data_IF_043363584805
#
_entry.id   IF_043363584805
#
_cell.length_a   1.000
_cell.length_b   1.000
_cell.length_c   1.000
_cell.angle_alpha   90.00
_cell.angle_beta   90.00
_cell.angle_gamma   90.00
#
_symmetry.space_group_name_H-M   'P 1'
#
loop_
_entity.id
_entity.type
_entity.pdbx_description
1 polymer ?
#
# COMPACT_ATOMS: atom_id res chain seq x y z
N UNK A 1 9.44 22.68 -3.03
CA UNK A 1 9.64 21.42 -2.18
C UNK A 1 9.72 20.21 -2.64
N UNK A 2 11.35 19.50 -1.98
CA UNK A 2 11.44 18.57 -2.46
C UNK A 2 10.65 17.21 -2.47
N UNK A 3 10.22 16.57 -2.92
CA UNK A 3 9.24 15.44 -2.84
C UNK A 3 10.12 14.12 -2.71
N UNK A 4 10.64 13.65 -1.49
CA UNK A 4 11.49 12.55 -1.07
C UNK A 4 10.62 11.12 -0.77
N UNK A 5 10.94 10.46 -1.51
CA UNK A 5 10.31 8.94 -1.28
C UNK A 5 10.60 7.85 0.00
N UNK A 6 12.33 8.47 0.11
CA UNK A 6 13.02 8.05 1.36
C UNK A 6 12.96 8.74 2.69
N UNK A 7 12.34 8.42 3.96
CA UNK A 7 11.57 9.40 4.74
C UNK A 7 12.62 9.15 6.00
N UNK A 8 13.30 9.67 6.78
CA UNK A 8 13.83 9.47 8.24
C UNK A 8 12.70 9.12 8.89
N UNK A 9 12.53 7.95 9.31
CA UNK A 9 11.10 7.52 10.26
C UNK A 9 11.16 7.91 11.33
N UNK A 10 12.33 8.09 12.98
CA UNK A 10 12.68 8.46 13.42
C UNK A 10 11.71 10.07 13.68
N UNK A 11 12.80 10.75 12.42
CA UNK A 11 12.48 12.40 12.66
C UNK A 11 11.34 12.93 12.15
N UNK A 12 10.75 11.47 11.60
CA UNK A 12 9.15 12.30 11.13
C UNK A 12 8.27 11.78 12.63
N UNK A 13 8.34 10.87 13.11
CA UNK A 13 7.84 10.26 14.23
C UNK A 13 7.91 11.67 15.36
N UNK A 14 9.33 12.31 15.68
CA UNK A 14 9.37 13.47 16.23
C UNK A 14 8.68 14.42 15.85
N UNK A 15 9.00 14.83 14.63
CA UNK A 15 8.07 16.37 14.21
C UNK A 15 6.07 16.01 14.61
N UNK A 16 5.78 14.50 14.24
CA UNK A 16 4.74 14.31 14.88
C UNK A 16 4.35 14.82 16.15
N UNK A 17 4.77 14.03 16.70
CA UNK A 17 4.66 14.33 18.28
C UNK A 17 4.79 15.88 18.58
N UNK A 18 5.42 16.39 17.91
CA UNK A 18 5.91 17.28 18.82
C UNK A 18 4.49 18.49 18.18
N UNK A 19 3.93 18.88 16.85
CA UNK A 19 2.95 18.76 16.03
C UNK A 19 1.83 18.70 17.11
N UNK A 20 1.44 17.03 17.41
CA UNK A 20 0.37 16.67 17.82
C UNK A 20 0.19 16.97 19.20
N UNK A 21 1.08 17.32 20.33
CA UNK A 21 1.29 18.28 21.63
C UNK A 21 0.70 19.79 21.41
N UNK A 22 1.05 20.05 20.49
CA UNK A 22 0.51 21.69 20.23
C UNK A 22 -0.81 21.95 19.42
N UNK A 23 -1.63 20.77 18.54
CA UNK A 23 -2.94 20.26 18.48
C UNK A 23 -3.56 19.79 19.54
N UNK A 24 -3.20 19.11 20.71
CA UNK A 24 -4.06 18.27 22.00
C UNK A 24 -5.36 19.29 21.72
N UNK A 25 -6.10 18.65 21.93
CA UNK A 25 -7.57 18.89 22.43
C UNK A 25 -7.49 19.84 23.60
N UNK A 26 -6.89 19.61 24.75
CA UNK A 26 -6.96 20.17 26.37
C UNK A 26 -6.31 21.39 26.33
N UNK A 27 -5.62 22.06 25.34
CA UNK A 27 -4.70 23.17 24.91
C UNK A 27 -5.85 24.21 24.75
N UNK A 28 -7.05 23.41 23.57
CA UNK A 28 -8.20 24.33 23.33
C UNK A 28 -9.34 24.34 23.96
N UNK A 29 -9.49 23.95 25.39
CA UNK A 29 -10.79 23.30 26.12
C UNK A 29 -11.35 24.55 26.16
N UNK A 30 -10.52 25.70 26.70
CA UNK A 30 -10.81 27.22 27.30
C UNK A 30 -11.11 27.78 25.68
N UNK A 31 -10.99 27.65 25.21
CA UNK A 31 -10.95 28.81 23.39
C UNK A 31 -12.22 28.39 22.74
N UNK A 32 -12.63 29.58 21.74
CA UNK A 32 -13.82 29.49 21.33
C UNK A 32 -14.13 27.81 20.62
N UNK A 33 -15.53 27.73 20.48
CA UNK A 33 -15.85 27.06 19.42
C UNK A 33 -15.36 26.55 18.06
N UNK A 34 -14.87 27.97 17.72
CA UNK A 34 -14.24 27.93 16.03
C UNK A 34 -12.91 27.57 16.67
N UNK A 35 -12.22 28.01 17.32
CA UNK A 35 -10.99 27.86 17.41
C UNK A 35 -10.55 25.93 18.21
N UNK A 36 -11.44 25.63 18.62
CA UNK A 36 -11.96 24.25 18.85
C UNK A 36 -12.10 23.35 18.14
N UNK A 37 -12.82 23.21 16.76
CA UNK A 37 -13.21 23.09 15.40
C UNK A 37 -11.79 23.03 14.41
N UNK A 38 -11.27 24.46 14.34
CA UNK A 38 -9.82 24.22 13.70
C UNK A 38 -8.69 23.40 14.11
N UNK A 39 -8.73 23.26 14.96
CA UNK A 39 -7.62 22.40 15.74
C UNK A 39 -7.78 21.33 16.00
N UNK A 40 -9.11 20.30 16.70
CA UNK A 40 -9.34 18.97 15.92
C UNK A 40 -8.88 18.82 14.26
N UNK A 41 -9.64 19.97 13.27
CA UNK A 41 -9.20 19.75 12.30
C UNK A 41 -7.63 19.70 11.47
N UNK A 42 -6.75 20.03 12.53
CA UNK A 42 -5.46 20.11 11.79
C UNK A 42 -4.78 19.00 12.56
N UNK A 43 -5.44 18.12 14.08
CA UNK A 43 -4.96 17.53 14.12
C UNK A 43 -5.44 16.36 13.31
N UNK A 44 -6.04 15.76 12.85
CA UNK A 44 -7.23 14.95 12.08
C UNK A 44 -6.36 15.09 10.54
N UNK A 45 -5.84 16.08 9.88
CA UNK A 45 -4.97 16.05 8.92
C UNK A 45 -3.64 15.98 9.28
N UNK A 46 -2.76 16.32 10.75
CA UNK A 46 -1.58 15.50 11.14
C UNK A 46 -1.73 13.93 11.18
N UNK A 47 -2.60 13.42 11.78
CA UNK A 47 -2.55 12.40 11.63
C UNK A 47 -2.96 11.33 10.36
N UNK A 48 -3.51 11.95 9.28
CA UNK A 48 -3.75 11.31 7.99
C UNK A 48 -2.43 11.19 7.63
N UNK A 49 -1.87 12.70 7.42
CA UNK A 49 -0.26 12.88 6.41
C UNK A 49 0.90 11.88 7.28
N UNK A 50 1.20 11.84 8.83
CA UNK A 50 2.47 11.29 9.27
C UNK A 50 1.91 9.48 9.02
N UNK A 51 0.24 9.07 8.94
CA UNK A 51 -0.32 8.03 8.49
C UNK A 51 0.39 7.55 7.13
N UNK A 52 -0.05 8.55 5.97
CA UNK A 52 0.57 8.17 4.95
C UNK A 52 2.18 8.30 4.47
N UNK A 53 2.50 9.44 5.48
CA UNK A 53 4.00 9.52 5.37
C UNK A 53 4.82 8.45 5.93
N UNK A 54 4.15 7.55 6.36
CA UNK A 54 4.92 6.90 7.32
C UNK A 54 4.71 5.09 6.74
N UNK A 55 4.00 5.36 5.72
CA UNK A 55 3.69 4.05 5.28
C UNK A 55 4.37 4.07 3.77
N UNK A 56 5.43 3.17 3.36
CA UNK A 56 6.01 3.74 1.89
C UNK A 56 5.29 3.28 0.43
N UNK A 57 4.13 2.58 0.94
CA UNK A 57 3.54 2.26 -0.53
C UNK A 57 2.41 3.73 -0.41
N UNK A 58 1.76 4.02 0.76
CA UNK A 58 0.71 4.98 0.95
C UNK A 58 1.92 6.58 0.56
N UNK A 59 2.55 6.49 0.85
CA UNK A 59 3.63 7.91 0.27
C UNK A 59 3.95 7.82 -0.87
N UNK A 60 4.28 6.76 -1.21
CA UNK A 60 4.60 6.61 -3.24
C UNK A 60 3.13 7.12 -4.08
N UNK A 61 2.27 6.14 -3.23
CA UNK A 61 0.54 6.43 -3.98
C UNK A 61 0.67 7.85 -3.90
N UNK A 62 0.78 8.75 -2.49
CA UNK A 62 0.15 9.81 -2.43
C UNK A 62 0.95 10.71 -3.61
N UNK A 63 2.16 10.50 -3.70
CA UNK A 63 3.04 11.15 -4.72
C UNK A 63 3.25 11.31 -5.86
N UNK A 64 2.80 9.86 -6.73
CA UNK A 64 2.09 9.60 -7.43
C UNK A 64 0.61 10.73 -7.85
N UNK A 65 -0.22 10.36 -7.27
CA UNK A 65 -1.02 11.45 -7.05
C UNK A 65 -1.25 12.99 -7.49
N UNK A 66 -0.25 12.98 -6.43
CA UNK A 66 0.23 14.52 -6.50
C UNK A 66 0.33 15.33 -7.50
N UNK A 67 1.40 14.35 -8.42
CA UNK A 67 2.02 14.80 -9.66
C UNK A 67 1.52 14.61 -10.87
N UNK A 68 0.32 13.74 -10.80
CA UNK A 68 -1.00 13.48 -11.80
C UNK A 68 -0.28 12.01 -12.66
N UNK A 69 0.78 11.64 -12.38
CA UNK A 69 1.12 9.89 -12.45
C UNK A 69 0.15 9.10 -12.91
N UNK A 70 -0.86 8.63 -13.80
CA UNK A 70 -1.95 7.81 -13.86
C UNK A 70 -1.65 6.20 -13.11
N UNK A 71 -2.01 5.11 -12.46
CA UNK A 71 -2.06 4.34 -12.07
C UNK A 71 -3.27 3.29 -12.39
N UNK A 72 -3.01 2.37 -12.54
CA UNK A 72 -3.84 1.11 -13.46
C UNK A 72 -4.68 0.68 -12.11
N UNK A 73 -5.55 1.76 -11.25
CA UNK A 73 -5.58 1.24 -9.91
C UNK A 73 -6.90 -0.13 -10.45
N UNK A 74 -6.94 -1.12 -9.29
CA UNK A 74 -7.89 -1.90 -9.74
C UNK A 74 -9.07 -1.95 -9.50
N UNK A 75 -9.80 -1.55 -10.11
CA UNK A 75 -11.39 -1.44 -9.86
C UNK A 75 -11.56 -2.72 -9.45
N UNK A 76 -12.51 -2.76 -8.03
CA UNK A 76 -12.84 -3.85 -6.97
C UNK A 76 -13.64 -4.62 -8.35
N UNK A 77 -14.63 -4.14 -9.03
CA UNK A 77 -15.56 -4.73 -9.76
C UNK A 77 -15.46 -4.81 -10.89
N UNK A 78 -13.81 -4.42 -11.85
CA UNK A 78 -13.91 -5.40 -12.91
C UNK A 78 -13.26 -6.61 -12.93
N UNK A 79 -13.65 -7.64 -13.61
CA UNK A 79 -12.90 -9.00 -13.79
C UNK A 79 -11.99 -8.90 -13.60
N UNK A 80 -11.37 -10.24 -12.89
CA UNK A 80 -9.80 -10.48 -12.84
C UNK A 80 -9.08 -10.43 -14.45
N UNK A 81 -9.51 -11.00 -14.93
CA UNK A 81 -8.96 -11.45 -16.57
C UNK A 81 -8.05 -9.78 -17.33
N UNK A 82 -8.78 -8.49 -17.30
CA UNK A 82 -8.53 -7.15 -18.05
C UNK A 82 -7.02 -6.86 -18.06
N UNK A 83 -7.41 -6.89 -16.68
CA UNK A 83 -5.96 -5.83 -15.96
C UNK A 83 -4.90 -6.35 -15.22
N UNK A 84 -4.70 -7.57 -15.32
CA UNK A 84 -3.58 -8.33 -14.59
C UNK A 84 -2.38 -8.19 -15.18
N UNK A 85 -1.39 -7.73 -14.51
CA UNK A 85 -0.07 -8.09 -15.19
C UNK A 85 0.61 -9.16 -15.86
N UNK A 86 1.11 -9.42 -17.05
CA UNK A 86 0.93 -10.44 -18.05
C UNK A 86 2.24 -11.76 -17.00
N UNK A 87 2.85 -11.21 -16.69
CA UNK A 87 3.82 -12.06 -15.55
C UNK A 87 3.24 -12.55 -14.42
N UNK A 88 1.85 -12.59 -14.24
CA UNK A 88 1.54 -12.98 -12.80
C UNK A 88 -0.38 -13.72 -13.46
N UNK A 89 -0.35 -13.74 -14.97
CA UNK A 89 -1.81 -14.20 -15.06
C UNK A 89 -1.38 -15.76 -15.19
N UNK A 90 -0.99 -16.65 -15.32
CA UNK A 90 -0.37 -18.04 -15.13
C UNK A 90 -1.00 -18.42 -13.68
N UNK A 91 -0.15 -17.68 -12.72
CA UNK A 91 -0.16 -17.88 -11.17
C UNK A 91 -1.39 -17.46 -10.69
N UNK A 92 -2.20 -16.21 -10.72
CA UNK A 92 -3.20 -15.76 -10.73
C UNK A 92 -4.55 -16.92 -11.15
N UNK A 93 -4.62 -17.31 -12.17
CA UNK A 93 -5.23 -18.15 -12.39
C UNK A 93 -5.46 -19.60 -11.77
N UNK A 94 -3.71 -20.32 -11.00
CA UNK A 94 -3.90 -21.35 -10.73
C UNK A 94 -4.52 -21.32 -9.50
N UNK A 95 -3.90 -20.24 -8.78
CA UNK A 95 -4.98 -19.98 -7.36
C UNK A 95 -6.05 -19.51 -7.62
N UNK A 96 -6.88 -19.42 -8.29
CA UNK A 96 -8.68 -19.14 -8.73
C UNK A 96 -9.01 -20.65 -8.61
N UNK A 97 -8.17 -21.67 -8.95
CA UNK A 97 -8.58 -22.91 -9.85
C UNK A 97 -8.34 -23.44 -8.14
N UNK A 98 -7.33 -23.41 -7.49
CA UNK A 98 -6.98 -23.95 -5.90
C UNK A 98 -8.08 -23.35 -5.12
N UNK A 99 -8.41 -22.01 -5.37
CA UNK A 99 -9.53 -21.27 -4.60
C UNK A 99 -11.00 -22.06 -4.32
N UNK A 100 -11.39 -22.38 -5.68
CA UNK A 100 -12.37 -22.67 -5.95
C UNK A 100 -12.38 -24.31 -5.85
N UNK A 101 -11.54 -25.18 -5.64
CA UNK A 101 -11.73 -26.41 -5.44
C UNK A 101 -11.37 -26.65 -3.58
N UNK A 102 -11.04 -25.80 -3.13
CA UNK A 102 -11.11 -25.23 -1.98
C UNK A 102 -12.66 -25.34 -1.09
N UNK A 103 -13.12 -24.48 -1.75
CA UNK A 103 -14.77 -24.13 -1.77
C UNK A 103 -15.39 -25.58 -2.08
N UNK A 104 -15.01 -25.99 -2.82
CA UNK A 104 -16.22 -27.98 -3.58
C UNK A 104 -15.86 -28.32 -2.32
N UNK A 105 -15.03 -28.35 -0.98
CA UNK A 105 -14.18 -29.33 -0.64
C UNK A 105 -13.47 -29.88 -0.44
N UNK A 106 -12.46 -29.82 -1.71
CA UNK A 106 -11.11 -30.58 -1.60
C UNK A 106 -10.47 -30.43 -0.62
N UNK A 107 -10.39 -30.85 0.35
CA UNK A 107 -8.70 -31.24 1.35
C UNK A 107 -7.81 -30.88 0.84
N UNK A 108 -7.29 -31.67 -0.28
CA UNK A 108 -6.02 -31.23 -1.37
C UNK A 108 -5.38 -30.47 -1.75
N UNK A 109 -6.49 -29.63 -2.09
CA UNK A 109 -5.78 -28.41 -2.50
C UNK A 109 -5.93 -27.47 -1.58
N UNK A 110 -5.91 -27.47 -0.34
CA UNK A 110 -5.15 -26.74 0.51
C UNK A 110 -3.27 -26.40 0.78
N UNK A 111 -2.92 -27.99 0.22
CA UNK A 111 -1.78 -27.97 0.56
C UNK A 111 -0.82 -27.54 -0.95
N UNK A 112 -2.14 -27.49 -2.47
CA UNK A 112 -1.21 -26.16 -3.39
C UNK A 112 -1.35 -24.75 -2.57
N UNK A 113 -2.74 -24.73 -1.85
CA UNK A 113 -2.83 -22.77 -1.27
C UNK A 113 -1.80 -22.35 -0.82
N UNK A 114 -0.84 -23.30 0.42
CA UNK A 114 -0.18 -23.13 1.26
C UNK A 114 1.23 -22.54 0.46
N UNK A 115 1.97 -23.61 -0.60
CA UNK A 115 2.74 -23.54 -1.52
C UNK A 115 2.48 -21.93 -2.16
N UNK A 116 1.34 -21.71 -2.71
CA UNK A 116 1.32 -20.75 -3.52
C UNK A 116 1.43 -19.54 -2.54
N UNK A 117 0.75 -19.34 -1.54
CA UNK A 117 1.40 -18.41 -0.34
C UNK A 117 2.77 -18.49 -0.03
N UNK A 118 3.16 -19.35 0.39
CA UNK A 118 5.25 -19.32 0.48
C UNK A 118 5.73 -18.34 -1.21
N UNK A 119 5.07 -19.03 -1.94
CA UNK A 119 5.70 -18.04 -3.35
C UNK A 119 5.30 -17.13 -3.64
N UNK A 120 3.93 -16.48 -2.90
CA UNK A 120 3.55 -15.30 -3.29
C UNK A 120 4.21 -14.46 -1.94
N UNK A 121 4.71 -14.97 -0.94
CA UNK A 121 4.86 -13.67 -0.03
C UNK A 121 6.28 -13.71 -0.12
N UNK A 122 7.32 -14.82 -0.76
CA UNK A 122 8.40 -14.00 -1.70
C UNK A 122 8.20 -13.43 -2.44
N UNK A 123 7.33 -13.13 -3.47
CA UNK A 123 6.93 -12.25 -4.57
C UNK A 123 7.12 -10.98 -4.05
N UNK A 124 6.12 -10.87 -2.82
CA UNK A 124 5.87 -9.43 -2.52
C UNK A 124 7.10 -9.02 -1.81
N UNK A 125 8.11 -9.57 -1.14
CA UNK A 125 9.22 -9.22 -0.82
C UNK A 125 10.08 -8.76 -1.67
N UNK A 126 10.69 -9.75 -2.65
CA UNK A 126 11.51 -8.83 -3.88
C UNK A 126 10.29 -7.76 -4.88
N UNK A 127 9.09 -7.75 -4.59
CA UNK A 127 8.41 -6.55 -5.15
C UNK A 127 8.64 -5.30 -4.13
N UNK A 128 8.53 -5.42 -3.24
CA UNK A 128 9.09 -4.45 -2.02
C UNK A 128 10.22 -4.05 -2.30
N UNK A 129 11.61 -4.99 -2.14
CA UNK A 129 12.57 -4.70 -2.23
C UNK A 129 13.05 -3.73 -3.69
N UNK A 130 12.31 -3.78 -4.74
CA UNK A 130 12.64 -3.60 -5.83
C UNK A 130 12.22 -1.92 -6.36
N UNK A 131 10.86 -1.58 -5.26
CA UNK A 131 10.47 -0.17 -5.16
C UNK A 131 11.30 0.59 -3.56
N UNK A 132 11.62 -0.15 -2.98
CA UNK A 132 12.17 0.62 -1.80
C UNK A 132 13.74 1.37 -3.22
N UNK A 133 14.53 0.19 -3.76
CA UNK A 133 15.39 0.46 -4.97
C UNK A 133 15.13 1.46 -5.72
N UNK A 134 13.91 1.24 -6.11
CA UNK A 134 13.61 2.66 -7.22
C UNK A 134 12.85 4.01 -5.99
N UNK A 135 12.65 3.75 -5.01
CA UNK A 135 12.71 4.85 -4.27
C UNK A 135 13.86 6.10 -3.88
N UNK A 136 15.31 4.87 -3.52
CA UNK A 136 16.34 5.34 -3.73
C UNK A 136 16.86 6.28 -5.06
N UNK A 137 16.63 5.91 -6.30
CA UNK A 137 16.93 6.11 -7.43
C UNK A 137 15.88 7.38 -7.72
N UNK A 138 15.12 7.25 -7.34
CA UNK A 138 14.12 8.45 -7.74
C UNK A 138 14.70 10.37 -7.15
N UNK A 139 14.64 9.78 -5.78
CA UNK A 139 15.46 11.03 -4.75
C UNK A 139 16.83 11.32 -5.73
N UNK A 140 17.72 10.52 -6.12
CA UNK A 140 18.63 10.87 -6.49
C UNK A 140 18.61 11.42 -7.92
N UNK A 141 17.95 10.97 -8.81
CA UNK A 141 17.26 12.04 -10.10
C UNK A 141 16.81 11.79 -10.29
N UNK A 142 15.65 12.12 -9.70
CA UNK A 142 14.17 12.90 -10.21
C UNK A 142 13.45 12.96 -12.00
N UNK A 143 14.38 11.95 -12.49
CA UNK A 143 13.70 11.44 -13.68
C UNK A 143 12.11 11.03 -13.14
N UNK A 144 11.38 11.36 -14.38
CA UNK A 144 10.03 10.79 -14.66
C UNK A 144 9.71 9.81 -14.94
N UNK A 145 10.62 9.14 -15.83
CA UNK A 145 10.33 7.86 -16.39
C UNK A 145 10.42 7.00 -14.77
N UNK A 146 10.77 7.06 -13.65
CA UNK A 146 11.16 6.41 -12.24
C UNK A 146 9.69 6.51 -11.90
N UNK A 147 9.13 7.43 -12.01
CA UNK A 147 7.56 7.44 -11.25
C UNK A 147 6.80 6.48 -12.24
N UNK A 148 7.04 6.53 -12.94
CA UNK A 148 5.95 5.20 -14.02
C UNK A 148 6.10 4.05 -13.85
N UNK A 149 7.42 3.97 -13.24
CA UNK A 149 8.34 2.78 -13.24
C UNK A 149 7.67 2.10 -11.50
N UNK A 150 7.97 3.25 -10.90
CA UNK A 150 7.40 3.02 -9.32
C UNK A 150 5.96 3.01 -9.13
N UNK A 151 4.68 3.56 -10.21
CA UNK A 151 3.47 2.95 -10.24
C UNK A 151 3.37 1.64 -10.88
N UNK A 152 4.34 0.96 -11.73
CA UNK A 152 4.13 -0.19 -12.59
C UNK A 152 4.69 -1.08 -11.36
N UNK A 153 5.22 -1.06 -10.70
CA UNK A 153 5.79 -1.68 -9.44
C UNK A 153 4.77 -1.67 -8.71
N UNK A 154 4.02 -0.79 -7.94
CA UNK A 154 2.68 -0.13 -6.74
C UNK A 154 1.54 -1.37 -7.69
N UNK A 155 1.23 -0.94 -8.89
CA UNK A 155 0.51 -1.60 -9.47
C UNK A 155 0.47 -3.56 -9.36
N UNK A 156 1.79 -4.12 -9.70
CA UNK A 156 1.86 -5.65 -9.44
C UNK A 156 1.94 -5.78 -8.03
N UNK A 157 2.71 -5.17 -7.12
CA UNK A 157 2.07 -5.41 -5.70
C UNK A 157 0.44 -5.34 -5.32
N UNK A 158 -0.05 -4.85 -5.77
CA UNK A 158 -1.53 -4.66 -5.33
C UNK A 158 -2.04 -6.09 -5.54
N UNK A 159 -2.04 -6.60 -7.08
CA UNK A 159 -2.05 -7.90 -7.21
C UNK A 159 -1.59 -9.07 -6.62
N UNK A 160 -0.40 -8.78 -6.31
CA UNK A 160 0.25 -9.78 -5.33
C UNK A 160 -0.33 -10.25 -3.71
N UNK A 161 -0.33 -8.57 -3.43
CA UNK A 161 -1.27 -8.27 -2.13
C UNK A 161 -2.57 -9.17 -2.05
N UNK A 162 -3.59 -8.90 -3.06
CA UNK A 162 -4.92 -9.15 -2.93
C UNK A 162 -4.84 -10.99 -3.15
N UNK A 163 -3.95 -11.37 -3.65
CA UNK A 163 -3.74 -12.72 -4.14
C UNK A 163 -3.46 -13.88 -2.34
N UNK A 164 -2.68 -13.00 -2.17
CA UNK A 164 -2.30 -13.61 -0.87
C UNK A 164 -3.46 -13.41 0.46
N UNK A 165 -4.12 -12.03 0.12
CA UNK A 165 -5.42 -11.82 1.22
C UNK A 165 -6.17 -12.82 0.63
N UNK A 166 -6.68 -13.44 -0.39
CA UNK A 166 -7.36 -14.26 -1.04
C UNK A 166 -7.51 -15.75 -0.59
N UNK A 167 -6.07 -16.18 -0.75
CA UNK A 167 -5.57 -17.29 0.00
C UNK A 167 -5.60 -17.48 1.47
N UNK A 168 -4.79 -16.41 2.33
CA UNK A 168 -5.13 -16.39 3.65
C UNK A 168 -6.67 -16.97 4.47
N UNK A 169 -7.51 -16.33 3.73
CA UNK A 169 -8.50 -15.92 4.22
C UNK A 169 -9.50 -17.77 3.57
N UNK A 170 -8.81 -18.18 2.52
CA UNK A 170 -9.22 -19.54 2.26
C UNK A 170 -8.69 -20.33 3.42
N UNK A 171 -7.54 -20.62 3.56
CA UNK A 171 -6.96 -21.33 4.17
C UNK A 171 -7.48 -20.89 5.96
N UNK A 172 -8.14 -20.04 6.58
CA UNK A 172 -8.42 -19.68 8.01
C UNK A 172 -9.88 -19.78 8.20
N UNK A 173 -10.71 -20.11 7.23
CA UNK A 173 -12.25 -20.35 7.03
C UNK A 173 -12.55 -22.17 7.15
N UNK A 174 -11.33 -23.14 7.59
CA UNK A 174 -11.58 -24.13 7.63
C UNK A 174 -11.27 -24.17 9.34
#
# INVERSE_FOLDING_TARGET
MDHKLQVDLPELERQFYSLSRRLHPDIYFHRSRQEREIAENAAARLNDAYRTLKDPVKRAEHLLDVLGIPRKRRDPREPRAGNTPPELVEEIFEIQMLLDDVRQGDKSAASGLAHAKAKFETLLQETDASLNACFAEWDRVRRPEKLREIATILDRRSYIEKALQDIVAALTDD
#
